data_IF_718728315965
#
_entry.id   IF_718728315965
#
_cell.length_a   1.000
_cell.length_b   1.000
_cell.length_c   1.000
_cell.angle_alpha   90.00
_cell.angle_beta   90.00
_cell.angle_gamma   90.00
#
_symmetry.space_group_name_H-M   'P 1'
#
loop_
_entity.id
_entity.type
_entity.pdbx_description
1 polymer ?
#
# COMPACT_ATOMS: atom_id res chain seq x y z
N UNK A 1 3.99 -0.77 26.85
CA UNK A 1 3.80 -0.55 25.07
C UNK A 1 4.38 0.91 25.12
N UNK A 2 4.57 1.48 25.67
CA UNK A 2 5.30 2.94 24.84
C UNK A 2 6.57 2.59 25.27
N UNK A 3 7.38 1.67 26.21
CA UNK A 3 8.40 1.52 26.77
C UNK A 3 8.97 0.65 25.38
N UNK A 4 8.73 -0.14 24.77
CA UNK A 4 9.17 -1.46 24.01
C UNK A 4 9.57 -0.61 22.43
N UNK A 5 8.82 0.73 22.03
CA UNK A 5 9.11 1.26 20.95
C UNK A 5 10.78 1.39 20.34
N UNK A 6 11.41 1.79 21.44
CA UNK A 6 12.54 2.02 20.70
C UNK A 6 13.29 0.63 20.65
N UNK A 7 13.41 -0.49 21.53
CA UNK A 7 13.50 -1.88 20.96
C UNK A 7 13.18 -2.11 20.39
N UNK A 8 11.60 -1.98 19.18
CA UNK A 8 10.99 -2.16 18.44
C UNK A 8 11.59 -1.62 17.19
N UNK A 9 12.04 -0.27 17.12
CA UNK A 9 12.69 0.39 16.15
C UNK A 9 13.87 -0.54 15.63
N UNK A 10 15.05 -0.80 17.01
CA UNK A 10 16.02 -1.27 16.89
C UNK A 10 16.05 -2.29 15.87
N UNK A 11 15.10 -3.07 16.29
CA UNK A 11 14.91 -4.72 15.56
C UNK A 11 14.67 -4.32 13.83
N UNK A 12 14.08 -3.70 13.92
CA UNK A 12 13.19 -3.14 12.29
C UNK A 12 14.22 -2.43 11.59
N UNK A 13 15.44 -1.41 12.36
CA UNK A 13 16.19 -1.28 11.20
C UNK A 13 17.69 -2.27 11.25
N UNK A 14 17.91 -3.33 12.21
CA UNK A 14 18.27 -3.82 11.95
C UNK A 14 18.33 -5.33 10.67
N UNK A 15 16.85 -5.60 10.94
CA UNK A 15 16.53 -6.49 10.44
C UNK A 15 16.08 -6.21 8.26
N UNK A 16 15.93 -5.30 8.32
CA UNK A 16 16.13 -4.73 7.05
C UNK A 16 17.76 -4.27 6.38
N UNK A 17 18.71 -4.90 7.51
CA UNK A 17 20.39 -5.11 6.98
C UNK A 17 20.89 -6.41 7.06
N UNK A 18 19.85 -7.25 7.30
CA UNK A 18 20.74 -8.74 7.37
C UNK A 18 19.82 -9.24 6.40
N UNK A 19 20.80 -9.84 5.53
CA UNK A 19 20.40 -11.08 4.53
C UNK A 19 19.48 -11.77 5.17
N UNK A 20 18.99 -12.53 4.40
CA UNK A 20 17.99 -14.07 5.40
C UNK A 20 17.33 -13.77 5.96
N UNK A 21 16.77 -12.29 6.54
CA UNK A 21 15.60 -11.51 7.79
C UNK A 21 14.36 -11.99 6.61
N UNK A 22 13.70 -12.37 7.68
CA UNK A 22 12.11 -12.23 6.77
C UNK A 22 11.78 -10.57 6.78
N UNK A 23 11.70 -10.31 5.39
CA UNK A 23 10.81 -8.76 5.46
C UNK A 23 9.94 -8.60 4.53
N UNK A 24 8.88 -8.14 4.90
CA UNK A 24 7.87 -7.52 4.31
C UNK A 24 6.49 -6.79 4.45
N UNK A 25 6.99 -5.64 3.37
CA UNK A 25 6.70 -4.49 3.74
C UNK A 25 5.94 -3.95 2.11
N UNK A 26 4.86 -2.96 2.71
CA UNK A 26 4.03 -2.12 1.36
C UNK A 26 5.31 -0.98 0.34
N UNK A 27 6.24 -0.81 1.16
CA UNK A 27 7.39 -0.46 0.82
C UNK A 27 8.54 -1.33 -0.04
N UNK A 28 9.02 -0.47 -0.95
CA UNK A 28 10.72 -1.83 -1.30
C UNK A 28 11.68 -1.41 -0.06
N UNK A 29 12.05 -2.36 -0.09
CA UNK A 29 13.60 -2.61 0.96
C UNK A 29 14.35 -1.36 1.09
N UNK A 30 14.83 -0.41 0.23
CA UNK A 30 15.22 0.98 0.33
C UNK A 30 14.67 1.82 0.66
N UNK A 31 13.69 1.68 0.16
CA UNK A 31 12.40 2.91 1.12
C UNK A 31 11.68 2.11 2.36
N UNK A 32 12.45 1.25 3.44
CA UNK A 32 11.80 0.90 4.30
C UNK A 32 12.58 1.58 5.54
N UNK A 33 13.95 0.96 5.68
CA UNK A 33 15.02 1.65 5.80
C UNK A 33 14.94 2.75 6.51
N UNK A 34 14.63 3.44 5.59
CA UNK A 34 14.19 5.60 5.86
C UNK A 34 13.02 5.52 6.58
N UNK A 35 11.97 4.51 6.15
CA UNK A 35 10.63 4.97 6.82
C UNK A 35 10.32 4.50 8.31
N UNK A 36 11.21 3.08 8.25
CA UNK A 36 11.18 2.72 10.08
C UNK A 36 12.18 3.15 10.93
N UNK A 37 13.64 4.01 10.42
CA UNK A 37 14.67 4.22 10.68
C UNK A 37 14.49 5.46 12.20
N UNK A 38 13.22 5.66 12.16
CA UNK A 38 12.89 6.67 13.09
C UNK A 38 11.75 6.02 14.22
N UNK A 39 11.99 5.60 15.27
CA UNK A 39 11.29 5.70 16.39
C UNK A 39 10.18 6.90 16.70
N UNK A 40 10.73 7.85 15.95
CA UNK A 40 10.03 9.53 16.33
C UNK A 40 8.73 9.80 15.23
N UNK A 41 8.86 8.90 14.34
CA UNK A 41 7.85 8.70 13.30
C UNK A 41 6.68 8.16 13.60
N UNK A 42 6.92 7.06 14.32
CA UNK A 42 6.03 6.08 14.99
C UNK A 42 5.17 7.16 16.33
N UNK A 43 5.87 7.55 16.63
CA UNK A 43 5.13 8.41 18.15
C UNK A 43 4.33 9.46 17.34
N UNK A 44 4.41 10.15 16.69
CA UNK A 44 3.11 11.37 15.90
C UNK A 44 2.39 9.76 15.69
N UNK A 45 2.35 9.30 14.93
CA UNK A 45 1.26 8.53 14.24
C UNK A 45 0.46 7.70 15.98
N UNK A 46 1.32 7.44 16.72
CA UNK A 46 0.62 6.61 17.81
C UNK A 46 -0.36 7.18 18.53
N UNK A 47 0.09 8.51 18.77
CA UNK A 47 -0.63 9.63 19.78
C UNK A 47 -1.65 10.71 18.96
N UNK A 48 -1.47 10.61 17.54
CA UNK A 48 -2.74 11.48 16.98
C UNK A 48 -3.47 10.18 16.16
N UNK A 49 -3.23 8.50 15.99
CA UNK A 49 -3.94 7.62 14.99
C UNK A 49 -3.97 6.78 16.20
N UNK A 50 -4.26 6.92 17.40
CA UNK A 50 -4.46 5.80 18.60
C UNK A 50 -5.14 4.31 18.06
N UNK A 51 -5.98 4.53 17.36
CA UNK A 51 -6.82 3.69 16.70
C UNK A 51 -6.70 3.01 15.29
N UNK A 52 -5.68 3.85 14.33
CA UNK A 52 -5.40 2.88 13.42
C UNK A 52 -3.85 2.22 12.97
N UNK A 53 -3.18 2.36 14.04
CA UNK A 53 -1.79 1.84 13.89
C UNK A 53 -1.85 0.39 15.36
N UNK A 54 -1.73 -0.84 15.12
CA UNK A 54 -0.94 -1.68 15.82
C UNK A 54 0.06 -2.41 15.58
N UNK A 55 0.93 -2.37 16.78
CA UNK A 55 2.41 -3.20 16.67
C UNK A 55 1.94 -4.39 17.45
N UNK A 56 2.71 -5.39 16.94
CA UNK A 56 2.17 -6.81 17.32
C UNK A 56 4.08 -7.46 17.19
N UNK A 57 3.96 -8.14 18.26
CA UNK A 57 5.65 -8.41 18.70
C UNK A 57 5.43 -9.80 19.30
N UNK A 58 6.23 -10.75 18.63
CA UNK A 58 6.48 -12.30 18.86
C UNK A 58 7.82 -12.43 19.94
N UNK A 59 8.00 -13.15 20.68
CA UNK A 59 9.02 -13.39 21.75
C UNK A 59 9.62 -14.58 22.00
N UNK A 60 10.46 -15.15 21.54
CA UNK A 60 10.91 -16.59 21.69
C UNK A 60 11.97 -16.49 22.93
N UNK A 61 11.70 -17.24 23.88
CA UNK A 61 13.17 -17.17 25.24
C UNK A 61 13.33 -15.93 25.55
N UNK A 62 12.71 -14.80 25.70
CA UNK A 62 12.48 -13.73 26.20
C UNK A 62 13.44 -12.89 25.11
N UNK A 63 13.59 -12.76 24.16
CA UNK A 63 14.38 -12.18 23.16
C UNK A 63 13.29 -12.20 21.84
N UNK A 64 12.63 -10.85 21.15
CA UNK A 64 12.52 -10.26 20.26
C UNK A 64 12.35 -11.00 18.87
N UNK A 65 11.58 -11.87 18.83
CA UNK A 65 11.75 -12.92 17.16
C UNK A 65 11.42 -12.44 16.32
N UNK A 66 9.81 -11.36 16.20
CA UNK A 66 8.96 -10.79 14.82
C UNK A 66 8.13 -9.77 15.32
N UNK A 67 8.29 -8.76 14.45
CA UNK A 67 7.19 -7.77 14.79
C UNK A 67 6.77 -7.45 13.30
N UNK A 68 5.38 -7.17 13.20
CA UNK A 68 4.36 -6.56 12.76
C UNK A 68 3.96 -5.37 12.90
N UNK A 69 3.87 -4.48 11.81
CA UNK A 69 3.04 -2.96 11.95
C UNK A 69 1.85 -3.32 11.19
N UNK A 70 0.73 -3.05 11.70
CA UNK A 70 -0.38 -3.03 10.89
C UNK A 70 -1.42 -1.07 10.75
N UNK A 71 -1.60 -1.18 9.75
CA UNK A 71 -2.97 -0.10 9.77
C UNK A 71 -3.93 -0.66 9.40
N UNK A 72 -5.38 0.20 10.47
CA UNK A 72 -6.55 0.20 9.90
C UNK A 72 -6.86 1.59 9.19
N UNK A 73 -7.18 1.25 7.95
CA UNK A 73 -7.99 2.37 6.91
C UNK A 73 -8.98 2.57 7.76
N UNK A 74 -10.16 3.06 6.87
CA UNK A 74 -11.67 3.73 6.64
C UNK A 74 -12.63 2.09 6.51
N UNK A 75 -12.09 0.84 5.56
CA UNK A 75 -12.27 0.22 5.10
C UNK A 75 -12.46 -0.75 6.08
N UNK A 76 -13.09 -1.66 6.38
CA UNK A 76 -12.65 -2.68 7.52
C UNK A 76 -11.65 -3.95 6.50
N UNK A 77 -10.60 -3.30 7.04
CA UNK A 77 -9.79 -3.96 6.15
C UNK A 77 -8.19 -3.68 7.33
N UNK A 78 -7.19 -4.60 7.06
CA UNK A 78 -6.05 -4.50 7.61
C UNK A 78 -4.81 -4.59 6.63
N UNK A 79 -3.96 -3.33 6.64
CA UNK A 79 -2.38 -3.47 5.92
C UNK A 79 -1.36 -4.07 6.96
N UNK A 80 -0.82 -4.90 6.30
CA UNK A 80 0.98 -4.90 6.74
C UNK A 80 1.83 -4.10 6.49
N UNK A 81 2.13 -2.87 7.30
CA UNK A 81 2.76 -1.71 6.78
C UNK A 81 4.30 -2.78 6.73
N UNK A 82 4.78 -3.19 8.03
CA UNK A 82 5.98 -3.76 8.01
C UNK A 82 5.65 -5.28 8.34
N UNK A 83 6.29 -6.10 7.98
CA UNK A 83 6.90 -7.50 9.44
C UNK A 83 7.72 -7.81 8.98
N UNK A 84 8.86 -8.04 10.25
CA UNK A 84 9.95 -8.13 10.29
C UNK A 84 10.56 -9.80 11.19
N UNK A 85 11.13 -10.55 10.63
CA UNK A 85 11.50 -11.81 11.87
C UNK A 85 13.00 -11.86 11.41
N UNK A 86 13.35 -12.68 12.53
CA UNK A 86 15.22 -13.13 12.98
C UNK A 86 15.30 -14.30 12.06
N UNK A 87 16.46 -14.04 11.17
CA UNK A 87 16.74 -15.44 10.29
C UNK A 87 16.67 -17.03 10.98
N UNK A 88 16.51 -16.80 12.02
CA UNK A 88 16.83 -18.27 12.60
C UNK A 88 15.19 -18.49 12.88
N UNK A 89 15.05 -20.34 13.13
CA UNK A 89 14.00 -21.11 13.25
C UNK A 89 12.93 -20.38 14.09
N UNK A 90 13.27 -19.68 15.24
CA UNK A 90 12.51 -19.24 15.76
C UNK A 90 11.53 -17.98 15.29
N UNK A 91 12.27 -17.59 14.38
CA UNK A 91 11.88 -16.37 13.65
C UNK A 91 10.68 -16.48 12.41
N UNK A 92 11.23 -17.95 12.14
CA UNK A 92 10.12 -18.35 11.03
C UNK A 92 8.92 -18.39 11.57
N UNK A 93 8.97 -19.63 12.75
CA UNK A 93 7.82 -20.24 13.26
C UNK A 93 6.86 -19.16 14.28
N UNK A 94 7.86 -17.48 14.72
CA UNK A 94 7.26 -16.48 15.46
C UNK A 94 6.68 -15.78 14.62
N UNK A 95 7.05 -15.65 12.75
CA UNK A 95 6.66 -15.18 12.11
C UNK A 95 4.85 -15.71 11.69
N UNK A 96 4.58 -16.88 11.68
CA UNK A 96 3.72 -17.73 11.53
C UNK A 96 2.91 -17.29 12.47
N UNK A 97 3.09 -17.81 13.65
CA UNK A 97 2.20 -17.64 14.56
C UNK A 97 1.36 -16.38 14.53
N UNK A 98 3.17 -15.15 14.58
CA UNK A 98 2.25 -13.61 14.58
C UNK A 98 1.37 -13.23 13.71
N UNK A 99 1.26 -13.72 12.42
CA UNK A 99 0.26 -14.06 11.34
C UNK A 99 -1.47 -14.46 11.53
N UNK A 100 -1.27 -15.74 12.27
CA UNK A 100 -2.21 -15.94 13.01
C UNK A 100 -3.53 -15.37 14.22
N UNK A 101 -1.76 -14.93 15.08
CA UNK A 101 -2.58 -14.29 15.89
C UNK A 101 -3.43 -12.62 15.37
N UNK A 102 -2.44 -12.37 14.49
CA UNK A 102 -3.03 -11.12 13.58
C UNK A 102 -4.58 -11.17 13.23
N UNK A 103 -4.39 -12.17 12.26
CA UNK A 103 -6.03 -12.86 11.82
C UNK A 103 -7.07 -12.87 12.53
N UNK A 104 -6.39 -14.07 13.82
CA UNK A 104 -7.48 -13.89 14.89
C UNK A 104 -8.01 -12.27 15.38
N UNK A 105 -7.03 -11.94 15.65
CA UNK A 105 -7.50 -10.34 16.25
C UNK A 105 -7.80 -8.88 15.03
N UNK A 106 -7.72 -9.17 13.88
CA UNK A 106 -8.46 -8.94 12.63
C UNK A 106 -9.94 -9.50 12.47
N UNK A 107 -10.13 -10.51 12.98
CA UNK A 107 -11.48 -10.89 13.16
C UNK A 107 -12.51 -10.72 14.28
N UNK A 108 -11.66 -10.45 15.24
CA UNK A 108 -12.00 -9.67 16.35
C UNK A 108 -12.65 -8.54 16.28
N UNK A 109 -11.63 -7.57 15.68
CA UNK A 109 -12.22 -5.99 15.31
C UNK A 109 -12.62 -5.60 14.58
N UNK A 110 -13.73 -7.08 13.42
CA UNK A 110 -14.81 -7.30 12.43
C UNK A 110 -13.96 -6.60 11.33
N UNK A 111 -12.71 -6.78 10.86
CA UNK A 111 -12.09 -6.90 9.62
C UNK A 111 -12.37 -8.20 8.61
N UNK A 112 -12.73 -7.77 7.88
CA UNK A 112 -12.73 -8.58 6.80
C UNK A 112 -11.87 -8.97 6.22
N UNK A 113 -10.32 -8.68 5.65
CA UNK A 113 -9.44 -8.50 5.04
C UNK A 113 -8.09 -7.96 5.39
N UNK A 114 -6.93 -8.59 5.47
CA UNK A 114 -5.83 -8.39 5.64
C UNK A 114 -4.62 -8.42 4.51
N UNK A 115 -4.42 -7.49 4.08
CA UNK A 115 -3.30 -7.10 2.93
C UNK A 115 -2.08 -6.62 3.24
N UNK A 116 -1.29 -7.50 2.72
CA UNK A 116 0.65 -7.50 2.73
C UNK A 116 1.50 -7.10 0.91
N UNK A 117 2.25 -7.40 1.20
CA UNK A 117 3.52 -7.17 0.28
C UNK A 117 4.58 -7.45 0.49
N UNK A 118 5.04 -8.35 -0.53
CA UNK A 118 6.59 -8.58 -0.27
C UNK A 118 7.20 -8.28 -1.43
N UNK A 119 8.64 -7.78 -1.65
CA UNK A 119 9.07 -7.16 -2.16
C UNK A 119 9.92 -7.65 -2.40
N UNK A 120 10.50 -8.24 -4.21
CA UNK A 120 11.76 -8.73 -4.84
C UNK A 120 12.64 -7.85 -4.82
N UNK A 121 13.70 -7.88 -4.78
CA UNK A 121 15.47 -7.57 -5.01
C UNK A 121 14.88 -6.85 -6.24
N UNK A 122 15.56 -5.23 -6.98
CA UNK A 122 15.01 -5.04 -8.24
C UNK A 122 16.19 -5.69 -9.01
N UNK A 123 16.91 -6.46 -9.09
CA UNK A 123 18.01 -7.47 -9.79
C UNK A 123 16.80 -8.78 -10.31
N UNK A 124 15.53 -9.32 -9.44
CA UNK A 124 14.77 -10.28 -9.49
C UNK A 124 15.23 -11.36 -8.73
N UNK A 125 16.77 -10.99 -7.69
CA UNK A 125 17.38 -12.16 -7.36
C UNK A 125 16.70 -12.33 -5.48
N UNK A 126 15.78 -13.36 -5.81
CA UNK A 126 15.08 -13.57 -4.05
C UNK A 126 15.66 -13.84 -3.07
N UNK A 127 16.48 -12.82 -2.23
CA UNK A 127 17.08 -13.60 -1.14
C UNK A 127 16.25 -14.26 -0.19
N UNK A 128 16.76 -15.55 0.24
CA UNK A 128 16.37 -16.64 1.27
C UNK A 128 15.11 -16.01 1.85
N UNK A 129 15.58 -14.94 2.90
CA UNK A 129 14.23 -13.84 3.20
C UNK A 129 12.98 -13.72 2.89
N UNK A 130 13.02 -13.05 1.23
CA UNK A 130 12.15 -12.77 0.75
C UNK A 130 10.93 -14.00 0.27
N UNK A 131 11.72 -15.25 0.08
CA UNK A 131 11.48 -16.34 -0.88
C UNK A 131 10.46 -16.97 0.61
N UNK A 132 11.20 -17.21 2.21
CA UNK A 132 10.69 -17.67 2.72
C UNK A 132 9.18 -16.54 3.53
N UNK A 133 9.65 -15.48 3.40
CA UNK A 133 8.21 -14.46 3.51
C UNK A 133 6.48 -15.05 2.30
N UNK A 134 7.31 -15.00 1.44
CA UNK A 134 6.15 -15.85 0.49
C UNK A 134 5.34 -16.70 1.18
N UNK A 135 6.31 -18.00 1.24
CA UNK A 135 6.11 -18.92 2.27
C UNK A 135 5.00 -18.92 3.62
N UNK A 136 5.97 -18.23 3.97
CA UNK A 136 4.79 -17.66 5.53
C UNK A 136 3.99 -17.17 5.13
N UNK A 137 3.54 -16.57 4.35
CA UNK A 137 2.35 -15.55 4.12
C UNK A 137 0.94 -16.79 3.35
N UNK A 138 1.61 -17.63 2.41
CA UNK A 138 1.10 -19.11 1.89
C UNK A 138 0.65 -19.41 2.87
N UNK A 139 1.28 -19.93 4.05
CA UNK A 139 0.95 -20.77 4.81
C UNK A 139 -0.18 -20.17 6.11
N UNK A 140 0.30 -19.13 5.95
CA UNK A 140 -0.76 -18.05 6.80
C UNK A 140 -2.32 -17.88 6.19
N UNK A 141 -2.60 -18.92 5.10
CA UNK A 141 -3.60 -18.30 4.05
C UNK A 141 -3.58 -17.32 3.39
N UNK A 142 -2.86 -16.42 3.05
CA UNK A 142 -3.00 -15.73 1.98
C UNK A 142 -2.78 -15.80 0.77
N UNK A 143 -2.95 -15.17 -0.49
CA UNK A 143 -3.36 -15.50 -1.49
C UNK A 143 -2.72 -14.11 -2.16
N UNK A 144 -1.68 -14.49 -3.22
CA UNK A 144 -1.51 -13.15 -3.96
C UNK A 144 -1.93 -12.86 -5.11
N UNK A 145 -2.84 -11.66 -5.38
CA UNK A 145 -3.53 -11.50 -6.33
C UNK A 145 -3.40 -10.35 -7.54
N UNK A 146 -1.49 -9.46 -7.28
CA UNK A 146 -1.27 -9.42 -8.38
C UNK A 146 -0.01 -8.87 -8.11
N UNK A 147 0.97 -8.62 -8.17
CA UNK A 147 2.85 -7.71 -8.25
C UNK A 147 2.32 -6.25 -9.12
N UNK A 148 3.06 -5.37 -8.35
CA UNK A 148 3.18 -4.25 -8.38
C UNK A 148 4.92 -3.67 -8.53
N UNK A 149 5.00 -2.81 -9.75
CA UNK A 149 6.61 -2.85 -9.82
C UNK A 149 6.70 -0.74 -9.32
N UNK A 150 7.47 -0.56 -8.47
CA UNK A 150 8.16 0.76 -8.52
C UNK A 150 9.21 1.50 -9.17
N UNK A 151 8.54 2.48 -9.47
CA UNK A 151 9.64 3.15 -10.95
C UNK A 151 10.03 4.45 -9.64
N UNK A 152 10.99 4.95 -10.05
CA UNK A 152 11.56 6.18 -9.02
C UNK A 152 12.18 6.93 -10.25
N UNK A 153 12.06 8.68 -9.51
CA UNK A 153 13.13 10.23 -10.27
C UNK A 153 13.65 10.07 -9.64
N UNK A 154 14.95 10.94 -9.80
CA UNK A 154 15.75 11.41 -8.72
C UNK A 154 14.98 13.22 -7.91
N UNK A 155 14.06 13.71 -8.89
CA UNK A 155 13.43 14.88 -8.64
C UNK A 155 12.50 14.97 -9.86
N UNK A 156 11.17 16.31 -9.21
CA UNK A 156 9.82 16.07 -9.57
C UNK A 156 10.29 18.28 -9.90
N UNK A 157 9.58 18.44 -11.21
CA UNK A 157 8.95 17.64 -11.90
C UNK A 157 9.56 17.93 -13.07
N UNK A 158 9.68 17.15 -14.35
CA UNK A 158 10.21 16.24 -15.12
C UNK A 158 9.97 17.21 -16.55
N UNK A 159 9.19 17.38 -17.27
CA UNK A 159 8.53 18.32 -18.02
C UNK A 159 7.20 18.55 -17.88
N UNK A 160 6.66 19.57 -18.91
CA UNK A 160 5.28 20.23 -18.41
C UNK A 160 4.86 19.71 -19.19
N UNK A 161 3.32 19.05 -19.06
CA UNK A 161 2.07 18.50 -19.71
C UNK A 161 1.58 19.20 -20.97
N UNK A 162 1.09 18.34 -22.25
CA UNK A 162 0.79 19.20 -22.83
C UNK A 162 -0.08 20.17 -22.88
N UNK A 163 -0.41 21.57 -23.72
CA UNK A 163 -1.44 22.37 -23.39
C UNK A 163 -2.89 21.94 -23.38
N UNK A 164 -2.66 20.85 -24.61
CA UNK A 164 -3.82 19.98 -24.83
C UNK A 164 -4.67 19.02 -24.05
N UNK A 165 -3.87 18.53 -22.86
CA UNK A 165 -4.26 17.85 -21.85
C UNK A 165 -5.98 18.31 -21.60
N UNK A 166 -6.79 17.84 -21.54
CA UNK A 166 -8.07 18.24 -21.02
C UNK A 166 -8.17 17.30 -19.70
N UNK A 167 -7.92 18.00 -18.76
CA UNK A 167 -8.14 17.56 -17.35
C UNK A 167 -8.50 18.72 -16.44
N UNK A 168 -9.10 17.75 -15.53
CA UNK A 168 -9.62 19.05 -14.26
C UNK A 168 -9.29 18.23 -12.65
N UNK A 169 -9.28 18.55 -11.96
CA UNK A 169 -9.05 18.23 -10.91
C UNK A 169 -10.34 17.06 -10.18
N UNK A 170 -10.07 16.25 -9.25
CA UNK A 170 -11.32 15.35 -8.96
C UNK A 170 -12.31 16.41 -7.94
N UNK A 171 -13.59 15.89 -8.44
CA UNK A 171 -14.41 16.38 -7.66
C UNK A 171 -15.67 15.35 -7.05
N UNK A 172 -16.03 15.32 -5.98
CA UNK A 172 -17.26 14.58 -5.05
C UNK A 172 -17.88 13.67 -6.30
N UNK A 173 -18.25 14.17 -7.43
CA UNK A 173 -19.69 13.66 -8.06
C UNK A 173 -18.71 12.72 -8.99
N UNK A 174 -17.48 12.61 -8.98
CA UNK A 174 -16.67 11.74 -9.91
C UNK A 174 -16.30 10.62 -9.84
N UNK A 175 -16.98 10.73 -8.72
CA UNK A 175 -16.74 8.95 -7.74
C UNK A 175 -17.51 7.83 -8.69
N UNK A 176 -18.21 7.80 -9.26
CA UNK A 176 -18.74 6.93 -9.79
C UNK A 176 -17.82 6.85 -11.59
N UNK A 177 -17.63 7.70 -11.70
CA UNK A 177 -16.84 7.71 -13.22
C UNK A 177 -15.18 6.90 -12.66
N UNK A 178 -14.56 7.31 -11.94
CA UNK A 178 -13.87 6.50 -11.38
C UNK A 178 -13.33 5.15 -11.10
N UNK A 179 -15.11 4.87 -10.06
CA UNK A 179 -15.26 3.54 -9.84
C UNK A 179 -15.60 2.61 -11.75
N UNK A 180 -16.35 3.24 -12.14
CA UNK A 180 -16.65 2.37 -13.77
C UNK A 180 -15.13 2.41 -14.52
N UNK A 181 -14.35 3.55 -14.47
CA UNK A 181 -13.05 3.71 -15.01
C UNK A 181 -12.09 2.41 -14.27
N UNK A 182 -11.99 2.36 -12.78
CA UNK A 182 -11.59 1.05 -12.18
C UNK A 182 -11.96 -0.13 -12.58
N UNK A 183 -13.23 -0.33 -12.71
CA UNK A 183 -13.75 -1.55 -13.06
C UNK A 183 -13.58 -2.09 -14.64
N UNK A 184 -13.72 -1.22 -15.26
CA UNK A 184 -12.98 -1.40 -16.87
C UNK A 184 -11.72 -1.92 -17.24
N UNK A 185 -10.64 -1.33 -16.45
CA UNK A 185 -9.17 -0.90 -16.37
C UNK A 185 -8.74 -2.21 -15.64
N UNK A 186 -8.92 -2.96 -14.70
CA UNK A 186 -8.43 -4.04 -13.72
C UNK A 186 -9.21 -5.08 -13.50
N UNK A 187 -8.26 -6.35 -13.58
CA UNK A 187 -8.63 -7.19 -14.23
C UNK A 187 -9.45 -8.05 -12.86
N UNK A 188 -10.37 -8.88 -13.23
CA UNK A 188 -11.38 -9.79 -12.00
C UNK A 188 -11.17 -10.32 -10.92
N UNK A 189 -9.39 -10.68 -10.65
CA UNK A 189 -9.06 -10.97 -9.52
C UNK A 189 -8.71 -9.94 -8.80
N UNK A 190 -8.17 -9.22 -9.49
CA UNK A 190 -7.60 -7.86 -8.70
C UNK A 190 -9.26 -7.33 -7.77
N UNK A 191 -10.40 -7.17 -8.74
CA UNK A 191 -11.59 -6.55 -8.32
C UNK A 191 -11.77 -7.23 -6.94
N UNK A 192 -11.60 -8.36 -7.01
CA UNK A 192 -12.15 -9.59 -6.15
C UNK A 192 -11.47 -9.16 -4.81
N UNK A 193 -10.00 -9.00 -5.02
CA UNK A 193 -8.95 -9.28 -4.02
C UNK A 193 -9.73 -8.10 -3.00
N UNK A 194 -9.46 -6.55 -3.92
CA UNK A 194 -9.97 -5.74 -3.62
C UNK A 194 -11.19 -4.90 -3.17
N UNK A 195 -12.20 -5.42 -3.69
CA UNK A 195 -13.42 -5.53 -3.64
C UNK A 195 -13.95 -3.86 -3.32
N UNK A 196 -13.56 -3.23 -4.07
CA UNK A 196 -13.75 -1.68 -4.09
C UNK A 196 -15.32 -1.16 -4.67
N UNK A 197 -15.58 0.02 -4.14
CA UNK A 197 -17.09 0.24 -3.87
C UNK A 197 -17.04 1.52 -4.39
N UNK A 198 -18.10 2.72 -5.00
CA UNK A 198 -18.20 3.97 -5.55
C UNK A 198 -17.19 4.43 -4.17
N UNK A 199 -17.76 4.25 -2.91
CA UNK A 199 -17.48 5.36 -1.83
C UNK A 199 -16.10 5.63 -1.67
N UNK A 200 -15.38 4.65 -2.36
CA UNK A 200 -14.02 3.87 -2.09
C UNK A 200 -12.87 5.11 -2.69
N UNK A 201 -14.29 5.93 -3.71
CA UNK A 201 -13.71 6.79 -5.00
C UNK A 201 -13.80 8.02 -5.07
N UNK A 202 -14.42 8.49 -3.41
CA UNK A 202 -14.65 9.56 -3.31
C UNK A 202 -13.42 10.65 -2.60
N UNK A 203 -12.56 10.86 -3.58
CA UNK A 203 -11.34 11.06 -3.39
C UNK A 203 -11.73 12.67 -2.96
N UNK A 204 -12.73 13.53 -3.62
CA UNK A 204 -12.65 15.01 -2.97
C UNK A 204 -13.55 14.82 -1.50
N UNK A 205 -13.58 14.32 -0.76
CA UNK A 205 -14.37 14.55 0.16
C UNK A 205 -13.31 14.83 1.91
N UNK A 206 -12.05 14.48 1.41
CA UNK A 206 -10.94 14.92 3.10
C UNK A 206 -9.90 14.89 2.44
N UNK A 207 -9.29 16.22 2.02
CA UNK A 207 -8.06 16.61 2.43
C UNK A 207 -6.94 15.27 3.35
N UNK A 208 -5.84 14.47 3.02
CA UNK A 208 -5.41 14.06 3.86
C UNK A 208 -5.59 12.61 4.41
N UNK A 209 -6.68 12.03 4.07
CA UNK A 209 -7.51 10.45 3.80
C UNK A 209 -6.82 9.85 2.92
N UNK A 210 -5.68 9.18 3.24
CA UNK A 210 -5.17 7.93 2.37
C UNK A 210 -5.43 7.05 2.95
N UNK A 211 -6.41 5.96 1.89
CA UNK A 211 -6.72 4.83 2.39
C UNK A 211 -6.37 3.77 1.60
N UNK A 212 -4.57 3.26 2.31
CA UNK A 212 -4.30 2.23 1.00
C UNK A 212 -5.28 0.77 0.99
N UNK A 213 -5.22 -0.30 -0.14
CA UNK A 213 -4.41 -0.51 -0.88
C UNK A 213 -4.38 0.07 -2.45
N UNK A 214 -5.66 0.57 -2.94
CA UNK A 214 -6.46 0.37 -3.67
C UNK A 214 -5.38 1.31 -4.97
N UNK A 215 -5.75 2.79 -4.17
CA UNK A 215 -5.21 3.69 -5.27
C UNK A 215 -3.40 4.14 -5.17
N UNK A 216 -2.81 4.13 -3.82
CA UNK A 216 -1.92 3.88 -3.83
C UNK A 216 -1.43 3.10 -2.92
N UNK A 217 0.30 1.84 -3.59
CA UNK A 217 0.58 1.28 -2.34
C UNK A 217 1.52 2.56 -1.50
N UNK A 218 1.57 2.02 -0.74
CA UNK A 218 2.79 2.81 0.58
C UNK A 218 2.84 3.14 2.15
N UNK A 219 3.41 3.89 2.14
CA UNK A 219 3.26 4.09 3.69
C UNK A 219 2.29 5.09 4.17
N UNK A 220 0.77 5.05 4.62
CA UNK A 220 0.13 6.66 4.74
C UNK A 220 0.69 7.44 6.11
N UNK A 221 1.84 6.96 7.12
CA UNK A 221 2.41 7.90 7.32
C UNK A 221 3.63 9.01 6.62
N UNK A 222 4.31 8.63 5.74
CA UNK A 222 5.29 9.15 5.21
C UNK A 222 4.57 9.98 3.89
N UNK A 223 3.39 9.97 3.97
CA UNK A 223 3.21 10.94 2.93
C UNK A 223 1.76 11.63 2.53
N UNK A 224 1.35 12.48 2.21
CA UNK A 224 -0.24 13.47 2.65
C UNK A 224 -0.38 13.79 0.81
N UNK A 225 -2.21 13.44 0.49
CA UNK A 225 -2.23 13.79 -0.69
C UNK A 225 -2.11 15.17 -1.01
N UNK A 226 -1.56 15.72 -2.40
CA UNK A 226 -1.49 16.73 -2.63
C UNK A 226 -2.26 16.91 -3.59
N UNK A 227 -2.52 16.39 -5.27
CA UNK A 227 -3.67 16.68 -5.67
C UNK A 227 -4.45 15.28 -6.30
N UNK A 228 -5.35 15.33 -6.70
CA UNK A 228 -5.92 14.34 -8.02
C UNK A 228 -6.85 15.04 -9.18
N UNK A 229 -6.30 14.15 -10.08
CA UNK A 229 -6.82 15.12 -11.77
C UNK A 229 -7.57 13.81 -12.76
N UNK A 230 -8.69 14.47 -13.32
CA UNK A 230 -8.83 13.37 -14.02
C UNK A 230 -8.92 14.27 -15.66
N UNK A 231 -8.42 12.91 -16.86
CA UNK A 231 -8.42 13.41 -17.69
C UNK A 231 -9.36 12.33 -18.72
N UNK A 232 -10.38 13.39 -19.93
CA UNK A 232 -11.02 12.72 -20.50
C UNK A 232 -12.60 13.40 -20.47
N UNK A 233 -13.40 13.51 -21.50
CA UNK A 233 -14.42 14.28 -21.77
C UNK A 233 -15.72 13.56 -20.96
N UNK A 234 -16.84 14.66 -21.33
CA UNK A 234 -18.18 13.98 -20.13
C UNK A 234 -18.83 12.88 -20.27
N UNK A 235 -18.05 12.20 -20.96
CA UNK A 235 -19.04 10.92 -21.26
C UNK A 235 -18.37 9.44 -20.48
N UNK A 236 -16.87 9.67 -21.08
CA UNK A 236 -15.84 9.07 -20.74
C UNK A 236 -14.36 9.37 -19.87
N UNK A 237 -14.12 8.93 -18.68
CA UNK A 237 -12.91 8.56 -18.40
C UNK A 237 -11.81 8.23 -19.24
N UNK A 238 -10.84 8.99 -19.56
CA UNK A 238 -9.87 7.87 -20.10
C UNK A 238 -8.35 7.93 -19.17
N UNK A 239 -7.95 8.76 -18.23
CA UNK A 239 -6.87 8.14 -17.47
C UNK A 239 -7.37 9.35 -16.23
N UNK A 240 -6.38 8.65 -14.67
CA UNK A 240 -5.97 9.59 -13.98
C UNK A 240 -5.06 9.78 -13.04
N UNK A 241 -4.65 10.75 -12.65
CA UNK A 241 -3.21 11.07 -11.73
C UNK A 241 -3.63 11.58 -10.54
N UNK A 242 -3.15 10.80 -9.60
CA UNK A 242 -2.72 11.19 -7.92
C UNK A 242 -1.48 11.63 -7.43
N UNK A 243 -1.06 12.46 -7.01
CA UNK A 243 -0.49 12.59 -6.39
C UNK A 243 -0.15 12.93 -4.73
N UNK A 244 1.00 12.39 -4.42
CA UNK A 244 0.97 12.44 -2.74
C UNK A 244 2.47 13.03 -2.12
N UNK A 245 2.18 13.91 -1.50
CA UNK A 245 3.43 14.33 -1.19
C UNK A 245 4.26 14.20 0.08
N UNK A 246 5.48 13.43 -0.05
CA UNK A 246 6.03 12.92 0.81
C UNK A 246 6.77 13.85 1.88
N UNK A 247 6.59 12.87 3.50
CA UNK A 247 6.93 14.26 4.27
C UNK A 247 7.88 13.86 4.67
N UNK A 248 8.93 14.88 5.58
CA UNK A 248 10.24 14.30 6.51
C UNK A 248 11.00 13.54 5.78
N UNK A 249 11.57 14.48 4.39
CA UNK A 249 12.43 13.70 3.64
C UNK A 249 12.03 12.05 2.72
N UNK A 250 11.03 11.55 3.03
CA UNK A 250 10.19 10.46 1.89
C UNK A 250 9.94 11.15 0.43
N UNK A 251 10.21 10.07 -0.45
CA UNK A 251 9.91 10.23 -1.48
C UNK A 251 8.60 10.73 -1.99
N UNK A 252 8.17 11.42 -3.18
CA UNK A 252 6.93 12.10 -3.89
C UNK A 252 6.03 10.45 -3.97
N UNK A 253 5.01 10.83 -3.91
CA UNK A 253 4.34 9.29 -4.83
C UNK A 253 3.42 9.87 -5.82
N UNK A 254 3.36 8.85 -6.96
CA UNK A 254 2.50 9.81 -8.11
C UNK A 254 2.15 8.04 -8.43
N UNK A 255 0.44 7.97 -8.80
CA UNK A 255 -0.73 7.14 -9.05
C UNK A 255 -1.01 7.74 -10.49
N UNK A 256 -0.79 7.03 -11.74
CA UNK A 256 -1.09 7.42 -12.78
C UNK A 256 -2.15 5.67 -12.97
N UNK A 257 -2.69 6.24 -13.66
CA UNK A 257 -3.94 5.18 -14.30
C UNK A 257 -4.43 5.76 -16.08
N UNK A 258 -4.19 4.81 -17.11
CA UNK A 258 -4.88 5.44 -17.83
C UNK A 258 -5.43 4.29 -19.04
N UNK A 259 -6.69 4.47 -19.73
CA UNK A 259 -6.86 3.28 -20.92
C UNK A 259 -5.68 2.45 -21.20
N UNK A 260 -6.38 1.27 -21.56
CA UNK A 260 -5.21 0.23 -21.85
C UNK A 260 -4.62 0.60 -23.51
N UNK A 261 -2.74 0.84 -23.19
CA UNK A 261 -2.39 0.52 -24.83
C UNK A 261 -2.34 2.25 -24.81
N UNK A 262 -2.16 3.68 -24.59
CA UNK A 262 -2.28 4.35 -24.70
C UNK A 262 -1.05 5.24 -23.77
N UNK A 263 -0.05 5.08 -24.31
CA UNK A 263 1.32 5.72 -23.72
C UNK A 263 1.33 6.89 -23.56
N UNK A 264 1.06 7.64 -24.63
CA UNK A 264 1.23 9.50 -24.82
C UNK A 264 0.54 9.95 -23.73
N UNK A 265 -1.21 9.72 -23.62
CA UNK A 265 -1.96 9.83 -22.79
C UNK A 265 -0.98 9.69 -21.01
N UNK A 266 -0.76 8.55 -20.99
CA UNK A 266 -0.11 8.19 -20.09
C UNK A 266 1.34 8.82 -19.36
N UNK A 267 1.72 9.39 -20.51
CA UNK A 267 3.01 10.01 -20.47
C UNK A 267 2.68 11.60 -19.93
N UNK A 268 1.15 11.98 -20.52
CA UNK A 268 0.85 13.09 -20.44
C UNK A 268 0.41 13.37 -18.95
N UNK A 269 -0.17 12.57 -18.27
CA UNK A 269 -0.87 12.50 -17.23
C UNK A 269 0.42 12.65 -15.93
N UNK A 270 1.29 11.54 -16.27
CA UNK A 270 2.47 11.96 -15.60
C UNK A 270 3.07 12.66 -15.50
N UNK A 271 3.15 13.84 -16.48
CA UNK A 271 4.07 15.13 -16.58
C UNK A 271 3.11 15.81 -15.32
N UNK A 272 1.78 15.98 -15.77
CA UNK A 272 0.82 16.74 -15.07
C UNK A 272 0.78 16.65 -13.88
N UNK A 273 0.83 14.99 -13.19
CA UNK A 273 0.70 15.17 -12.01
C UNK A 273 2.17 15.32 -11.44
N UNK A 274 2.71 15.11 -11.57
CA UNK A 274 4.17 15.60 -11.10
C UNK A 274 4.37 16.64 -11.46
N UNK A 275 3.89 17.83 -12.35
CA UNK A 275 4.23 19.18 -11.72
C UNK A 275 3.28 20.03 -10.33
N UNK A 276 2.45 19.09 -10.24
CA UNK A 276 1.96 19.68 -8.73
C UNK A 276 2.65 19.12 -7.34
N UNK A 277 3.99 18.37 -7.44
CA UNK A 277 4.98 18.01 -6.33
C UNK A 277 5.84 19.34 -6.37
N UNK A 278 6.13 19.76 -5.01
CA UNK A 278 7.78 20.81 -4.69
C UNK A 278 8.65 20.04 -5.36
N UNK A 279 9.71 20.67 -5.90
CA UNK A 279 10.72 20.52 -6.41
C UNK A 279 11.41 19.80 -5.78
N UNK A 280 12.83 19.13 -5.84
CA UNK A 280 13.73 18.75 -5.32
C UNK A 280 13.71 17.87 -4.54
N UNK A 281 12.87 16.76 -4.14
CA UNK A 281 12.71 15.44 -3.94
C UNK A 281 12.15 14.29 -4.68
N UNK A 282 12.83 13.30 -4.62
CA UNK A 282 12.77 11.89 -5.78
C UNK A 282 10.70 11.19 -5.68
N UNK A 283 10.90 11.36 -7.05
CA UNK A 283 9.00 10.92 -7.11
C UNK A 283 9.23 9.20 -7.04
N UNK A 284 8.19 8.49 -6.73
CA UNK A 284 7.95 7.15 -6.84
C UNK A 284 6.99 6.95 -7.35
N UNK A 285 6.33 5.80 -8.45
CA UNK A 285 5.27 5.32 -8.52
C UNK A 285 5.47 4.10 -8.53
N UNK A 286 4.01 3.84 -7.96
CA UNK A 286 3.79 2.11 -8.28
C UNK A 286 3.10 1.77 -9.17
N UNK A 287 3.14 0.62 -10.32
CA UNK A 287 2.52 0.07 -11.30
C UNK A 287 1.95 -1.54 -11.03
N UNK A 288 0.97 -1.64 -11.64
CA UNK A 288 0.40 -2.87 -11.52
C UNK A 288 0.96 -3.52 -12.97
N UNK A 289 1.25 -4.60 -12.37
CA UNK A 289 1.64 -5.51 -13.39
C UNK A 289 0.50 -5.79 -15.11
N UNK A 290 -0.52 -5.05 -14.75
CA UNK A 290 -1.71 -4.88 -15.96
C UNK A 290 -1.61 -3.73 -16.34
N UNK A 291 -0.79 -3.54 -15.87
CA UNK A 291 -0.64 -1.21 -16.48
C UNK A 291 0.85 -1.37 -17.22
N UNK A 292 1.12 -2.35 -18.22
CA UNK A 292 2.35 -2.12 -18.83
C UNK A 292 2.88 -0.52 -19.35
N UNK A 293 1.90 -0.33 -20.31
CA UNK A 293 1.82 1.28 -21.08
C UNK A 293 1.76 2.26 -19.81
N UNK A 294 1.43 2.13 -18.68
CA UNK A 294 1.89 3.25 -17.91
C UNK A 294 3.59 2.96 -17.55
N UNK A 295 3.73 1.93 -16.81
CA UNK A 295 5.23 1.51 -17.11
C UNK A 295 6.40 1.81 -17.82
N UNK A 296 5.97 1.70 -19.75
CA UNK A 296 6.33 2.52 -20.51
C UNK A 296 6.74 3.77 -20.32
N UNK A 297 5.03 4.55 -20.19
CA UNK A 297 5.20 5.79 -20.18
C UNK A 297 6.25 6.48 -18.91
N UNK A 298 6.38 5.70 -17.85
CA UNK A 298 7.32 6.24 -16.60
C UNK A 298 8.61 6.41 -17.17
N UNK A 299 9.19 4.91 -18.01
CA UNK A 299 10.53 4.92 -18.09
C UNK A 299 11.18 6.05 -19.70
N UNK A 300 10.08 6.59 -20.29
CA UNK A 300 10.21 7.30 -21.07
C UNK A 300 10.41 9.01 -20.87
N UNK A 301 9.44 9.40 -19.39
CA UNK A 301 10.06 10.26 -18.50
C UNK A 301 11.21 10.77 -17.44
N UNK A 302 11.50 9.33 -17.75
CA UNK A 302 13.10 9.11 -16.86
C UNK A 302 12.92 8.65 -15.48
N UNK A 303 12.17 8.00 -15.25
CA UNK A 303 11.92 6.84 -14.13
C UNK A 303 12.56 5.52 -14.53
N UNK A 304 12.88 5.12 -13.23
CA UNK A 304 13.82 3.71 -13.37
C UNK A 304 13.60 2.69 -12.73
N UNK A 305 13.06 1.62 -12.73
CA UNK A 305 12.89 0.48 -11.94
C UNK A 305 13.66 0.56 -10.90
N UNK A 306 13.04 0.25 -9.44
CA UNK A 306 14.01 0.12 -8.46
C UNK A 306 13.24 -1.28 -7.39
N UNK A 307 11.88 -1.48 -7.76
CA UNK A 307 11.71 -2.78 -6.84
C UNK A 307 10.63 -3.10 -7.75
N UNK A 308 10.49 -4.45 -7.35
CA UNK A 308 8.89 -5.66 -7.32
C UNK A 308 8.75 -5.68 -6.30
N UNK A 309 7.27 -5.72 -5.99
CA UNK A 309 6.29 -6.99 -5.30
C UNK A 309 5.05 -7.57 -5.02
N UNK A 310 5.22 -8.76 -5.11
CA UNK A 310 3.86 -9.14 -4.59
C UNK A 310 3.07 -8.53 -4.09
N UNK A 311 1.80 -8.48 -3.94
CA UNK A 311 0.75 -8.40 -3.23
C UNK A 311 -0.69 -9.46 -2.60
N UNK A 312 -0.45 -9.55 -1.49
CA UNK A 312 -1.00 -10.49 -1.00
C UNK A 312 -2.40 -10.18 -0.36
N UNK A 313 -3.29 -10.71 0.02
CA UNK A 313 -4.85 -10.82 0.19
C UNK A 313 -5.01 -12.20 1.18
N UNK A 314 -5.41 -11.87 2.43
CA UNK A 314 -6.14 -13.20 2.99
C UNK A 314 -7.89 -12.65 3.55
N UNK A 315 -8.64 -13.60 2.77
CA UNK A 315 -10.38 -12.90 3.53
C UNK A 315 -10.36 -13.90 4.80
N UNK A 316 -10.91 -12.66 5.48
CA UNK A 316 -11.27 -13.70 6.68
C UNK A 316 -12.67 -13.71 6.69
N UNK A 317 -13.29 -15.04 7.44
CA UNK A 317 -14.42 -15.50 7.61
C UNK A 317 -14.99 -14.61 9.56
N UNK A 318 -15.96 -13.70 8.79
CA UNK A 318 -16.58 -12.65 10.00
C UNK A 318 -17.93 -14.06 10.62
N UNK A 319 -17.78 -14.18 12.02
CA UNK A 319 -18.91 -14.85 12.43
C UNK A 319 -19.95 -13.94 12.44
N UNK A 320 -20.75 -13.82 11.17
CA UNK A 320 -22.45 -13.16 11.78
C UNK A 320 -23.06 -13.58 12.84
N UNK A 321 -23.25 -13.23 13.76
CA UNK A 321 -23.83 -13.50 14.84
C UNK A 321 -25.71 -13.07 14.40
N UNK A 322 -26.30 -14.07 14.38
CA UNK A 322 -28.25 -14.19 13.69
C UNK A 322 -28.29 -13.17 15.04
N UNK A 323 -29.02 -12.73 14.39
CA UNK A 323 -29.78 -12.05 16.12
C UNK A 323 -30.93 -12.85 16.01
N UNK A 324 -30.88 -13.03 17.49
CA UNK A 324 -32.08 -13.83 18.51
C UNK A 324 -33.21 -13.05 18.02
N UNK A 325 -33.47 -14.17 17.51
CA UNK A 325 -34.78 -13.47 16.86
C UNK A 325 -36.01 -13.10 18.11
N UNK A 326 -36.43 -12.78 18.29
CA UNK A 326 -37.31 -12.03 19.55
C UNK A 326 -38.13 -13.25 19.86
N UNK A 327 -38.62 -13.76 21.00
CA UNK A 327 -40.05 -14.91 20.91
C UNK A 327 -40.87 -13.80 20.84
N UNK A 328 -41.71 -14.17 19.65
CA UNK A 328 -42.85 -13.58 19.13
C UNK A 328 -43.85 -14.18 20.46
N UNK A 329 -44.55 -12.88 21.01
CA UNK A 329 -45.05 -12.64 21.85
C UNK A 329 -46.19 -13.04 21.49
N UNK A 330 -47.15 -14.31 21.59
CA UNK A 330 -48.48 -14.83 20.99
C UNK A 330 -48.84 -14.28 22.40
N UNK A 331 -49.76 -13.34 22.12
CA UNK A 331 -50.93 -12.86 22.61
C UNK A 331 -52.65 -13.55 22.88
#
# INVERSE_FOLDING_TARGET
MLTDLPRVARFLSTASRTPDTIVASVLPQPLVASALAGWRTLLPGTLGMRNRLRLYVEEYRGRLCAVALVYSGRRPEWVILALAAVPDPGGAEGTFKLLEHLSASAVQHGQLRIFGAVADAADGSSTGGTARARETFFQGGFYSYTRETWYAAPRAPLRAPSPTLDGHYTRRRDAHDLFRFYAATTPHAVQRAEQLTVEDFDIGRRAGAFDPPFLVSGNPLAMRRSSAMLVGGEQRLRAFGVSFRGVDGHPHVVKVRSIDGDIDLAREVVRATTLELPSGQAVTSPVRSYEEHVARALMTEGFREVATAMLFVKELAVRVEEPALAPAVVR
#
